data_IF_349960254179
#
_entry.id   IF_349960254179
#
_cell.length_a   1.000
_cell.length_b   1.000
_cell.length_c   1.000
_cell.angle_alpha   90.00
_cell.angle_beta   90.00
_cell.angle_gamma   90.00
#
_symmetry.space_group_name_H-M   'P 1'
#
loop_
_entity.id
_entity.type
_entity.pdbx_description
1 polymer ?
#
# COMPACT_ATOMS: atom_id res chain seq x y z
N UNK A 1 3.31 -3.29 -8.70
CA UNK A 1 2.97 -1.81 -9.58
C UNK A 1 1.76 -1.81 -10.47
N UNK A 2 1.19 -0.91 -9.71
CA UNK A 2 -0.35 -0.77 -10.08
C UNK A 2 -0.55 0.14 -10.71
N UNK A 3 -1.45 0.07 -11.99
CA UNK A 3 -1.65 0.56 -13.64
C UNK A 3 -2.72 1.60 -13.15
N UNK A 4 -3.05 2.53 -13.77
CA UNK A 4 -4.23 3.14 -13.56
C UNK A 4 -4.68 3.85 -14.64
N UNK A 5 -6.19 3.42 -14.95
CA UNK A 5 -7.03 4.45 -16.35
C UNK A 5 -8.17 5.00 -15.62
N UNK A 6 -8.00 6.08 -16.36
CA UNK A 6 -9.34 7.11 -15.39
C UNK A 6 -9.53 6.66 -13.96
N UNK A 7 -7.92 6.92 -13.15
CA UNK A 7 -8.36 7.18 -11.87
C UNK A 7 -8.70 6.11 -11.04
N UNK A 8 -8.63 5.04 -11.77
CA UNK A 8 -9.45 3.51 -11.06
C UNK A 8 -8.22 2.45 -11.73
N UNK A 9 -8.31 1.48 -10.72
CA UNK A 9 -7.14 0.25 -11.09
C UNK A 9 -7.30 -0.76 -12.00
N UNK A 10 -6.02 -0.71 -13.48
CA UNK A 10 -6.88 -1.81 -14.47
C UNK A 10 -6.55 -3.18 -14.11
N UNK A 11 -7.60 -4.09 -13.77
CA UNK A 11 -7.37 -5.47 -13.84
C UNK A 11 -6.77 -5.61 -14.55
N UNK A 12 -5.82 -7.17 -14.32
CA UNK A 12 -4.54 -7.77 -14.58
C UNK A 12 -4.42 -8.74 -14.07
N UNK A 13 -4.13 -9.96 -14.80
CA UNK A 13 -3.76 -11.24 -13.88
C UNK A 13 -2.72 -10.69 -12.52
N UNK A 14 -3.32 -11.44 -11.27
CA UNK A 14 -2.62 -11.11 -10.30
C UNK A 14 -2.32 -9.84 -9.89
N UNK A 15 -2.79 -8.54 -10.49
CA UNK A 15 -3.29 -7.53 -9.58
C UNK A 15 -3.75 -7.38 -8.14
N UNK A 16 -4.78 -8.47 -8.20
CA UNK A 16 -5.72 -8.08 -6.70
C UNK A 16 -6.75 -7.55 -6.59
N UNK A 17 -7.59 -7.51 -8.28
CA UNK A 17 -8.86 -6.80 -8.73
C UNK A 17 -9.48 -8.51 -8.68
N UNK A 18 -10.99 -8.16 -7.85
CA UNK A 18 -11.60 -9.14 -7.54
C UNK A 18 -13.25 -8.85 -7.75
N UNK A 19 -14.23 -10.09 -7.66
CA UNK A 19 -15.31 -9.76 -7.84
C UNK A 19 -15.85 -10.26 -6.11
N UNK A 20 -16.39 -9.80 -5.16
CA UNK A 20 -16.53 -10.33 -4.04
C UNK A 20 -17.65 -10.16 -3.62
N UNK A 21 -17.88 -11.70 -3.24
CA UNK A 21 -19.52 -11.86 -2.64
C UNK A 21 -20.75 -11.06 -3.58
N UNK A 22 -20.55 -11.44 -4.62
CA UNK A 22 -21.79 -11.37 -5.91
C UNK A 22 -22.71 -11.70 -5.23
N UNK A 23 -23.95 -11.47 -5.10
CA UNK A 23 -25.15 -12.01 -4.31
C UNK A 23 -26.35 -11.33 -4.52
N UNK A 24 -27.30 -11.82 -4.74
CA UNK A 24 -27.57 -13.73 -4.59
C UNK A 24 -27.47 -14.14 -6.01
N UNK A 25 -26.63 -15.09 -6.01
CA UNK A 25 -26.23 -16.65 -6.73
C UNK A 25 -27.47 -17.75 -6.69
N UNK A 26 -28.13 -17.48 -7.16
CA UNK A 26 -29.71 -18.54 -6.47
C UNK A 26 -29.55 -19.94 -7.15
N UNK A 27 -28.75 -20.82 -6.79
CA UNK A 27 -28.49 -22.38 -7.02
C UNK A 27 -29.45 -23.63 -6.24
N UNK A 28 -29.70 -24.35 -7.07
CA UNK A 28 -30.08 -25.53 -6.42
C UNK A 28 -29.43 -26.28 -5.39
N UNK A 29 -29.69 -26.51 -4.01
CA UNK A 29 -29.36 -27.67 -3.76
C UNK A 29 -29.54 -28.75 -3.27
N UNK A 30 -29.12 -29.75 -3.06
CA UNK A 30 -29.44 -31.19 -2.61
C UNK A 30 -30.03 -31.22 -1.26
N UNK A 31 -31.70 -31.89 -1.32
CA UNK A 31 -31.71 -31.93 -0.30
C UNK A 31 -30.56 -32.92 0.74
N UNK A 32 -31.37 -33.46 2.09
CA UNK A 32 -30.68 -34.17 2.91
C UNK A 32 -31.08 -35.34 2.93
N UNK A 33 -32.62 -35.58 2.86
CA UNK A 33 -32.97 -36.73 2.77
C UNK A 33 -34.47 -36.22 2.19
N UNK A 34 -35.70 -37.67 1.66
CA UNK A 34 -34.48 -38.23 0.70
C UNK A 34 -35.35 -37.49 -0.44
N UNK A 35 -34.87 -37.95 -2.05
CA UNK A 35 -35.04 -37.60 -3.58
C UNK A 35 -36.12 -37.21 -3.92
N UNK A 36 -37.15 -35.66 -3.51
CA UNK A 36 -37.55 -35.22 -4.82
C UNK A 36 -38.18 -33.55 -3.95
N UNK A 37 -37.76 -32.85 -3.64
CA UNK A 37 -37.46 -31.52 -5.62
C UNK A 37 -36.29 -32.05 -6.35
N UNK A 38 -36.24 -31.42 -7.30
CA UNK A 38 -34.94 -31.39 -8.17
C UNK A 38 -33.87 -30.36 -7.51
N UNK A 39 -34.31 -30.04 -6.17
CA UNK A 39 -32.90 -29.04 -5.41
C UNK A 39 -33.79 -28.21 -4.98
N UNK A 40 -33.60 -27.47 -4.09
CA UNK A 40 -33.99 -25.91 -2.87
C UNK A 40 -32.97 -25.21 -3.40
N UNK A 41 -34.05 -24.37 -3.92
CA UNK A 41 -33.12 -22.98 -4.48
C UNK A 41 -32.68 -21.89 -3.38
N UNK A 42 -31.25 -21.95 -3.25
CA UNK A 42 -30.30 -21.24 -2.38
C UNK A 42 -29.84 -20.05 -2.62
N UNK A 43 -29.76 -18.86 -2.35
CA UNK A 43 -28.74 -18.20 -2.73
C UNK A 43 -27.58 -17.93 -2.09
N UNK A 44 -26.40 -18.05 -3.11
CA UNK A 44 -24.89 -18.25 -2.48
C UNK A 44 -24.32 -16.89 -3.02
N UNK A 45 -23.51 -16.58 -2.07
CA UNK A 45 -22.11 -15.87 -2.57
C UNK A 45 -20.99 -15.79 -3.70
N UNK A 46 -20.92 -15.43 -4.50
CA UNK A 46 -20.30 -15.89 -5.50
C UNK A 46 -18.71 -14.75 -5.77
N UNK A 47 -17.24 -15.25 -5.61
CA UNK A 47 -16.28 -14.80 -5.76
C UNK A 47 -15.39 -14.71 -7.09
N UNK A 48 -14.55 -14.05 -7.37
CA UNK A 48 -13.88 -13.95 -8.62
C UNK A 48 -13.36 -13.48 -8.50
N UNK A 49 -11.68 -14.03 -8.81
CA UNK A 49 -10.50 -13.53 -9.37
C UNK A 49 -9.64 -12.80 -10.11
N UNK A 50 -8.65 -11.80 -9.84
CA UNK A 50 -7.90 -11.98 -11.54
C UNK A 50 -6.87 -12.85 -11.75
N UNK A 51 -5.95 -13.55 -10.53
CA UNK A 51 -5.30 -14.76 -10.48
C UNK A 51 -5.73 -15.65 -11.43
N UNK A 52 -6.91 -15.89 -11.71
CA UNK A 52 -6.78 -16.71 -13.14
C UNK A 52 -7.54 -16.28 -14.61
N UNK A 53 -7.58 -14.81 -14.47
CA UNK A 53 -8.01 -14.25 -15.90
C UNK A 53 -7.12 -15.09 -17.09
N UNK A 54 -8.08 -15.08 -17.82
CA UNK A 54 -8.11 -15.96 -18.84
C UNK A 54 -8.09 -15.35 -20.20
N UNK A 55 -7.48 -15.38 -21.14
CA UNK A 55 -7.81 -14.19 -22.71
C UNK A 55 -7.68 -13.22 -22.47
N UNK A 56 -6.84 -12.80 -21.60
CA UNK A 56 -6.27 -10.87 -21.40
C UNK A 56 -5.33 -10.95 -22.90
N UNK A 57 -5.05 -9.50 -22.64
CA UNK A 57 -4.34 -8.87 -24.18
C UNK A 57 -2.92 -9.51 -24.07
N UNK A 58 -2.51 -9.74 -25.20
CA UNK A 58 -1.48 -10.50 -25.58
C UNK A 58 -0.16 -9.35 -25.43
N UNK A 59 0.04 -8.86 -26.13
CA UNK A 59 1.48 -7.41 -26.19
C UNK A 59 1.47 -6.27 -25.25
N UNK A 60 0.51 -6.05 -24.78
CA UNK A 60 0.61 -4.89 -23.35
C UNK A 60 0.11 -5.43 -22.17
N UNK A 61 1.14 -5.55 -21.23
CA UNK A 61 1.29 -6.17 -19.85
C UNK A 61 1.68 -5.09 -18.72
N UNK A 62 0.95 -5.49 -17.92
CA UNK A 62 1.07 -4.53 -16.26
C UNK A 62 2.07 -6.15 -15.68
N UNK A 63 3.25 -5.55 -15.16
CA UNK A 63 3.94 -6.63 -14.66
C UNK A 63 4.06 -8.16 -15.48
N UNK A 64 4.69 -7.87 -16.20
CA UNK A 64 4.57 -9.34 -17.48
C UNK A 64 3.21 -10.20 -17.20
N UNK A 65 2.39 -9.69 -16.61
CA UNK A 65 0.74 -10.34 -16.89
C UNK A 65 -0.27 -9.34 -17.69
N UNK A 66 -1.07 -10.20 -18.59
CA UNK A 66 -2.17 -9.79 -19.27
C UNK A 66 -3.25 -9.20 -18.74
N UNK A 67 -3.83 -8.19 -19.50
CA UNK A 67 -4.34 -7.10 -19.00
C UNK A 67 -5.67 -7.34 -19.45
N UNK A 68 -6.63 -7.30 -18.33
CA UNK A 68 -8.43 -7.69 -18.59
C UNK A 68 -8.77 -6.45 -19.81
N UNK A 69 -9.63 -7.33 -20.33
CA UNK A 69 -10.16 -6.58 -21.87
C UNK A 69 -11.57 -6.82 -22.05
N UNK A 70 -12.49 -5.79 -22.75
CA UNK A 70 -13.66 -5.60 -22.95
C UNK A 70 -13.97 -6.80 -23.87
N UNK A 71 -15.21 -7.51 -23.73
CA UNK A 71 -15.86 -8.48 -24.26
C UNK A 71 -15.03 -9.71 -24.95
N UNK A 72 -13.71 -10.20 -24.17
CA UNK A 72 -12.55 -11.23 -24.12
C UNK A 72 -12.23 -12.01 -23.16
N UNK A 73 -11.79 -10.68 -22.26
CA UNK A 73 -11.07 -11.23 -21.17
C UNK A 73 -12.38 -12.04 -19.71
N UNK A 74 -12.23 -13.12 -19.02
CA UNK A 74 -12.47 -13.47 -18.49
C UNK A 74 -11.52 -13.89 -16.92
N UNK A 75 -12.49 -14.28 -15.92
CA UNK A 75 -11.73 -14.79 -14.49
C UNK A 75 -12.61 -16.54 -14.73
N UNK A 76 -11.64 -17.52 -14.73
CA UNK A 76 -12.05 -18.51 -15.24
C UNK A 76 -12.56 -18.97 -14.21
N UNK A 77 -13.00 -18.77 -13.05
CA UNK A 77 -13.85 -19.54 -12.56
C UNK A 77 -14.91 -18.69 -11.20
N UNK A 78 -16.10 -18.85 -10.87
CA UNK A 78 -15.74 -18.21 -9.28
C UNK A 78 -15.73 -19.19 -8.33
N UNK A 79 -16.24 -18.87 -7.04
CA UNK A 79 -16.17 -19.90 -5.84
C UNK A 79 -17.31 -19.55 -4.76
N UNK A 80 -17.49 -20.01 -4.05
CA UNK A 80 -18.76 -19.64 -3.02
C UNK A 80 -20.35 -20.27 -3.20
N UNK A 81 -20.26 -21.03 -4.54
CA UNK A 81 -21.42 -21.72 -5.12
C UNK A 81 -21.63 -23.20 -4.95
N UNK A 82 -20.15 -23.70 -4.90
CA UNK A 82 -20.29 -25.02 -4.67
C UNK A 82 -21.06 -26.20 -4.42
N UNK A 83 -21.69 -25.66 -3.02
CA UNK A 83 -22.86 -26.21 -2.53
C UNK A 83 -23.94 -26.22 -3.13
N UNK A 84 -24.18 -25.62 -4.40
CA UNK A 84 -25.53 -25.82 -5.05
C UNK A 84 -25.19 -26.50 -6.30
N UNK A 85 -25.04 -27.68 -6.05
CA UNK A 85 -24.83 -28.81 -6.70
C UNK A 85 -25.33 -30.07 -7.21
N UNK A 86 -26.98 -29.44 -7.18
CA UNK A 86 -28.19 -30.39 -7.58
C UNK A 86 -27.65 -30.21 -9.21
N UNK A 87 -28.64 -31.43 -9.77
CA UNK A 87 -28.67 -31.70 -11.24
C UNK A 87 -29.48 -30.43 -12.11
N UNK A 88 -30.03 -29.34 -11.39
CA UNK A 88 -29.75 -28.02 -12.15
C UNK A 88 -28.89 -27.00 -12.26
N UNK A 89 -28.48 -27.10 -11.13
CA UNK A 89 -26.95 -25.89 -10.69
C UNK A 89 -27.76 -24.58 -10.37
N UNK A 90 -27.18 -23.56 -11.25
CA UNK A 90 -28.15 -22.07 -10.99
C UNK A 90 -28.66 -21.74 -11.99
N UNK A 91 -29.53 -20.97 -11.63
CA UNK A 91 -31.23 -21.27 -11.93
C UNK A 91 -31.34 -20.86 -13.53
N UNK A 92 -30.55 -19.79 -14.19
CA UNK A 92 -30.71 -19.55 -15.13
C UNK A 92 -29.45 -19.90 -16.16
N UNK A 93 -27.76 -20.24 -15.63
CA UNK A 93 -26.86 -20.83 -16.52
C UNK A 93 -26.77 -21.96 -16.67
N UNK A 94 -27.32 -22.59 -15.24
CA UNK A 94 -27.27 -24.26 -14.85
C UNK A 94 -26.02 -24.69 -14.31
N UNK A 95 -24.90 -23.59 -14.28
CA UNK A 95 -23.45 -24.09 -13.40
C UNK A 95 -23.85 -23.72 -12.17
N UNK A 96 -22.49 -23.74 -11.58
CA UNK A 96 -21.78 -23.64 -10.52
C UNK A 96 -20.53 -23.51 -10.57
N UNK A 97 -19.87 -22.46 -9.98
CA UNK A 97 -18.45 -22.01 -10.15
C UNK A 97 -18.08 -21.79 -11.63
N UNK A 98 -18.71 -21.46 -12.34
CA UNK A 98 -18.53 -20.61 -14.00
C UNK A 98 -17.57 -19.10 -14.04
N UNK A 99 -17.75 -19.02 -15.11
CA UNK A 99 -16.76 -17.96 -15.51
C UNK A 99 -17.50 -16.40 -15.05
N UNK A 100 -16.55 -15.58 -15.00
CA UNK A 100 -16.70 -14.33 -14.34
C UNK A 100 -16.47 -13.23 -15.60
N UNK A 101 -17.36 -12.42 -15.73
CA UNK A 101 -17.22 -11.42 -17.24
C UNK A 101 -16.91 -9.98 -16.45
N UNK A 102 -16.07 -8.86 -17.06
CA UNK A 102 -16.30 -7.17 -16.73
C UNK A 102 -17.60 -7.37 -18.18
N UNK A 103 -18.66 -6.53 -17.16
CA UNK A 103 -19.90 -5.81 -18.36
C UNK A 103 -19.50 -4.54 -18.38
N UNK A 104 -18.57 -3.87 -17.73
CA UNK A 104 -17.85 -2.58 -17.98
C UNK A 104 -16.44 -2.49 -18.08
N UNK A 105 -16.46 -1.38 -18.54
CA UNK A 105 -14.55 -1.27 -18.87
C UNK A 105 -14.70 0.22 -19.43
N UNK A 106 -13.05 0.81 -19.50
CA UNK A 106 -12.95 2.28 -19.93
C UNK A 106 -13.08 2.54 -21.67
N UNK A 107 -13.80 3.57 -21.75
CA UNK A 107 -14.29 4.05 -23.01
C UNK A 107 -13.25 4.28 -23.71
N UNK A 108 -12.11 5.13 -23.51
CA UNK A 108 -10.84 5.87 -23.44
C UNK A 108 -10.02 5.38 -23.56
N UNK A 109 -9.46 4.31 -22.34
CA UNK A 109 -7.90 4.08 -22.45
C UNK A 109 -8.30 2.50 -22.99
N UNK A 110 -7.50 1.94 -23.85
CA UNK A 110 -8.08 0.87 -24.75
C UNK A 110 -6.51 0.31 -24.80
N UNK A 111 -6.54 -0.77 -25.03
CA UNK A 111 -5.30 -1.54 -25.40
C UNK A 111 -5.69 -3.20 -26.20
N UNK A 112 -5.10 -2.70 -27.25
CA UNK A 112 -5.26 -3.26 -28.62
C UNK A 112 -6.71 -3.21 -29.21
N UNK A 113 -6.72 -2.08 -29.17
CA UNK A 113 -8.45 -1.34 -29.59
C UNK A 113 -9.46 -2.14 -28.53
N UNK A 114 -9.53 -2.80 -27.55
CA UNK A 114 -10.33 -3.01 -26.61
C UNK A 114 -10.50 -2.21 -25.15
N UNK A 115 -11.44 -1.58 -24.90
CA UNK A 115 -11.68 -1.10 -23.09
C UNK A 115 -10.84 -2.03 -22.26
N UNK A 116 -10.23 -1.79 -21.31
CA UNK A 116 -9.51 -2.08 -20.28
C UNK A 116 -10.91 -2.00 -18.85
N UNK A 117 -10.69 -3.49 -18.45
CA UNK A 117 -11.46 -3.36 -16.83
C UNK A 117 -10.89 -2.80 -15.81
N UNK A 118 -11.50 -1.88 -14.79
CA UNK A 118 -11.44 -1.62 -13.82
C UNK A 118 -11.92 -1.52 -12.11
N UNK A 119 -11.25 -1.37 -11.31
CA UNK A 119 -11.61 -1.30 -10.09
C UNK A 119 -13.44 -0.42 -10.60
N UNK A 120 -14.36 -0.38 -10.15
CA UNK A 120 -15.84 0.03 -9.84
C UNK A 120 -16.39 -0.37 -11.58
N UNK A 121 -15.45 -1.34 -12.24
CA UNK A 121 -16.76 -1.57 -13.48
C UNK A 121 -17.73 -3.00 -13.05
N UNK A 122 -18.63 -2.99 -13.57
CA UNK A 122 -19.64 -4.03 -13.30
C UNK A 122 -19.03 -5.51 -13.74
N UNK A 123 -19.72 -6.49 -12.95
CA UNK A 123 -19.09 -7.73 -13.60
C UNK A 123 -20.13 -8.79 -13.14
N UNK A 124 -20.58 -10.04 -13.93
CA UNK A 124 -21.60 -10.68 -13.62
C UNK A 124 -20.96 -11.84 -13.64
N UNK A 125 -21.42 -12.74 -12.80
CA UNK A 125 -20.82 -14.13 -12.04
C UNK A 125 -21.68 -15.44 -12.67
N UNK A 126 -20.55 -16.84 -12.44
CA UNK A 126 -21.36 -17.97 -13.08
C UNK A 126 -21.84 -18.17 -14.06
N UNK A 127 -20.91 -17.38 -15.14
CA UNK A 127 -21.69 -17.81 -16.37
C UNK A 127 -20.97 -19.41 -17.04
N UNK A 128 -22.23 -19.87 -17.38
CA UNK A 128 -21.91 -21.16 -19.14
C UNK A 128 -22.54 -20.14 -20.22
N UNK A 129 -23.57 -18.90 -20.08
CA UNK A 129 -24.35 -18.23 -20.95
C UNK A 129 -23.80 -16.89 -20.98
N UNK A 130 -24.65 -16.27 -22.55
CA UNK A 130 -24.30 -14.62 -22.49
C UNK A 130 -24.52 -13.82 -21.24
N UNK A 131 -25.87 -14.69 -20.26
CA UNK A 131 -26.22 -14.46 -18.76
C UNK A 131 -25.41 -14.84 -17.78
N UNK A 132 -25.11 -13.87 -16.90
CA UNK A 132 -24.59 -14.85 -15.74
C UNK A 132 -25.75 -15.27 -14.44
N UNK A 133 -25.58 -15.65 -13.78
CA UNK A 133 -26.72 -16.35 -13.00
C UNK A 133 -27.01 -15.49 -11.85
N UNK A 134 -25.73 -14.53 -11.26
CA UNK A 134 -25.95 -13.64 -10.11
C UNK A 134 -26.25 -12.36 -10.81
N UNK A 135 -26.45 -11.15 -9.98
CA UNK A 135 -26.57 -10.33 -10.83
C UNK A 135 -25.82 -9.17 -10.91
N UNK A 136 -25.42 -7.50 -11.56
CA UNK A 136 -23.81 -7.22 -11.96
C UNK A 136 -23.73 -6.99 -10.27
N UNK A 137 -22.18 -7.27 -10.09
CA UNK A 137 -21.65 -7.02 -8.92
C UNK A 137 -20.51 -5.80 -9.17
N UNK A 138 -19.88 -5.40 -8.69
CA UNK A 138 -18.28 -4.34 -8.98
C UNK A 138 -16.97 -5.35 -8.74
N UNK A 139 -16.64 -5.16 -9.56
CA UNK A 139 -15.11 -5.12 -9.69
C UNK A 139 -14.21 -4.34 -8.53
N UNK A 140 -13.77 -5.28 -7.69
CA UNK A 140 -13.29 -4.43 -6.57
C UNK A 140 -11.10 -4.00 -6.82
N UNK A 141 -10.58 -3.08 -6.14
CA UNK A 141 -9.50 -3.09 -6.61
C UNK A 141 -9.06 -1.97 -5.99
N UNK A 142 -7.33 -1.29 -6.30
CA UNK A 142 -7.39 0.17 -5.58
C UNK A 142 -7.15 0.82 -6.32
N UNK A 143 -8.08 2.15 -5.69
CA UNK A 143 -8.38 3.16 -6.74
C UNK A 143 -7.31 4.48 -6.86
N UNK A 144 -6.80 5.00 -7.53
CA UNK A 144 -5.53 5.54 -8.04
C UNK A 144 -5.53 7.02 -6.98
N UNK A 145 -6.36 7.37 -6.20
CA UNK A 145 -6.27 7.69 -4.86
C UNK A 145 -6.51 6.69 -4.13
N UNK A 146 -5.44 6.58 -3.11
CA UNK A 146 -5.86 5.95 -1.91
C UNK A 146 -7.75 5.74 -1.26
N UNK A 147 -8.42 5.11 -1.23
CA UNK A 147 -9.34 5.29 -0.33
C UNK A 147 -8.83 6.71 0.75
N UNK A 148 -9.15 7.53 0.60
CA UNK A 148 -8.73 8.55 1.55
C UNK A 148 -8.66 8.28 3.03
N UNK A 149 -7.58 8.04 3.12
CA UNK A 149 -7.32 7.33 4.69
C UNK A 149 -7.23 8.94 5.46
N UNK A 150 -8.76 9.26 5.76
CA UNK A 150 -8.83 10.39 6.14
C UNK A 150 -9.06 11.35 5.38
N UNK A 151 -9.43 12.87 5.54
CA UNK A 151 -9.60 13.74 4.81
C UNK A 151 -7.92 14.16 5.17
N UNK A 152 -6.92 13.74 6.14
CA UNK A 152 -6.37 14.20 7.42
C UNK A 152 -5.12 13.57 6.84
N UNK A 153 -4.84 12.41 5.78
CA UNK A 153 -3.65 11.49 5.50
C UNK A 153 -3.25 12.43 5.00
N UNK A 154 -1.67 12.71 4.97
CA UNK A 154 -0.98 13.40 4.22
C UNK A 154 -0.11 12.91 4.08
N UNK A 155 0.70 12.07 3.60
CA UNK A 155 1.99 11.28 3.06
C UNK A 155 2.64 11.35 1.90
N UNK A 156 3.84 11.41 1.78
CA UNK A 156 4.39 12.31 0.18
C UNK A 156 5.72 12.45 0.68
N UNK A 157 6.28 13.01 -0.21
CA UNK A 157 7.95 13.83 -0.41
C UNK A 157 7.72 14.81 0.13
N UNK A 158 9.02 15.14 1.18
CA UNK A 158 9.05 16.67 2.11
C UNK A 158 8.38 17.96 1.01
N UNK A 159 8.86 17.64 -0.06
CA UNK A 159 8.50 19.10 -0.98
C UNK A 159 6.93 19.01 -0.97
N UNK A 160 6.66 17.83 -1.60
CA UNK A 160 4.65 17.80 -1.63
C UNK A 160 3.92 18.68 -0.57
N UNK A 161 4.44 18.04 0.84
CA UNK A 161 3.44 17.83 1.43
C UNK A 161 4.22 19.18 2.72
N UNK A 162 5.55 19.63 2.48
CA UNK A 162 5.96 20.45 4.31
C UNK A 162 4.75 21.23 3.85
N UNK A 163 4.80 22.19 3.39
CA UNK A 163 4.06 23.66 3.18
C UNK A 163 2.04 23.26 3.94
N UNK A 164 1.80 22.58 2.98
CA UNK A 164 0.46 21.59 3.32
C UNK A 164 0.38 21.47 4.95
N UNK A 165 1.18 20.55 4.91
CA UNK A 165 1.06 20.18 6.82
C UNK A 165 1.35 21.09 7.81
N UNK A 166 2.82 22.19 7.65
CA UNK A 166 2.84 22.83 8.44
C UNK A 166 1.15 24.33 8.57
N UNK A 167 0.90 24.38 7.25
CA UNK A 167 -0.62 25.03 7.58
C UNK A 167 -1.64 24.37 8.01
N UNK A 168 -1.65 23.18 8.41
CA UNK A 168 -3.35 22.25 8.92
C UNK A 168 -2.61 22.83 10.53
N UNK A 169 -4.11 23.70 11.18
CA UNK A 169 -4.45 23.93 12.21
C UNK A 169 -4.86 22.69 13.29
N UNK A 170 -4.29 22.81 14.08
CA UNK A 170 -4.66 21.81 15.66
C UNK A 170 -5.34 23.04 16.58
N UNK A 171 -6.66 22.89 17.11
CA UNK A 171 -7.36 23.82 18.27
C UNK A 171 -7.05 23.09 19.42
N UNK A 172 -6.09 22.24 19.42
CA UNK A 172 -6.36 20.80 20.56
C UNK A 172 -4.48 21.24 21.06
N UNK A 173 -3.63 21.72 20.14
CA UNK A 173 -2.29 21.96 20.59
C UNK A 173 -2.04 22.87 21.84
N UNK A 174 -1.62 22.20 22.95
CA UNK A 174 -1.29 22.76 24.03
C UNK A 174 0.05 23.58 23.87
N UNK A 175 0.71 23.85 22.70
CA UNK A 175 2.09 24.81 22.58
C UNK A 175 1.55 25.80 21.97
N UNK A 176 -0.01 25.80 21.15
CA UNK A 176 -0.33 27.11 20.55
C UNK A 176 -0.62 28.67 21.39
N UNK A 177 0.76 29.09 21.06
CA UNK A 177 0.80 30.48 21.87
C UNK A 177 -0.34 31.42 20.67
N UNK A 178 -1.08 32.13 21.69
CA UNK A 178 -2.35 33.02 21.24
C UNK A 178 -1.83 34.29 20.36
N UNK A 179 -1.70 34.21 19.02
CA UNK A 179 -1.63 35.41 18.15
C UNK A 179 0.03 35.03 17.37
N UNK A 180 -0.01 33.80 17.37
CA UNK A 180 1.65 33.25 16.46
C UNK A 180 1.17 32.37 15.30
N UNK A 181 1.48 32.25 14.52
CA UNK A 181 1.66 31.65 13.23
C UNK A 181 2.40 29.80 14.01
N UNK A 182 1.40 29.27 15.12
CA UNK A 182 2.53 27.99 15.15
C UNK A 182 2.03 26.85 14.54
N UNK A 183 2.80 26.18 14.29
CA UNK A 183 3.28 25.65 12.89
C UNK A 183 2.54 23.89 14.09
N UNK A 184 1.24 23.75 13.88
CA UNK A 184 0.41 22.73 14.97
C UNK A 184 0.83 21.41 14.58
N UNK A 185 0.66 21.16 12.85
CA UNK A 185 1.55 20.34 12.41
C UNK A 185 2.87 19.70 11.68
N UNK A 186 3.81 19.12 11.81
CA UNK A 186 4.96 19.27 11.14
C UNK A 186 4.93 17.75 10.24
N UNK A 187 5.57 17.99 9.11
CA UNK A 187 6.24 16.58 8.30
C UNK A 187 7.61 15.83 8.68
N UNK A 188 6.79 14.77 9.24
CA UNK A 188 7.93 13.83 9.69
C UNK A 188 9.04 12.93 8.94
N UNK A 189 10.04 13.37 8.67
CA UNK A 189 10.57 12.02 7.71
C UNK A 189 10.39 10.73 8.39
N UNK A 190 9.80 9.82 7.73
CA UNK A 190 10.20 8.41 8.28
C UNK A 190 11.24 7.88 8.26
N UNK A 191 11.74 7.90 7.43
CA UNK A 191 13.56 7.75 7.92
C UNK A 191 14.06 9.26 7.28
N UNK A 192 14.98 9.14 8.70
CA UNK A 192 15.40 10.40 8.56
C UNK A 192 16.71 10.75 8.03
N UNK A 193 16.76 12.62 7.12
CA UNK A 193 17.33 12.61 6.06
C UNK A 193 18.78 12.51 6.51
N UNK A 194 19.22 12.12 8.06
CA UNK A 194 20.39 12.43 9.08
C UNK A 194 21.01 10.99 8.44
N UNK A 195 20.01 9.75 8.44
CA UNK A 195 20.71 8.44 8.05
C UNK A 195 21.55 8.80 6.23
N UNK A 196 20.94 9.10 5.63
CA UNK A 196 21.40 9.36 4.61
C UNK A 196 22.57 10.29 3.97
N UNK A 197 23.16 10.78 5.11
CA UNK A 197 24.41 11.59 5.10
C UNK A 197 25.53 11.17 5.77
N UNK A 198 26.71 11.67 5.32
CA UNK A 198 28.18 11.40 5.46
C UNK A 198 28.46 12.28 7.15
N UNK A 199 28.23 13.66 7.15
CA UNK A 199 28.43 14.18 7.95
C UNK A 199 27.36 15.54 8.23
N UNK A 200 27.14 16.59 8.48
CA UNK A 200 26.09 17.50 8.43
C UNK A 200 25.34 18.11 7.00
N UNK A 201 26.47 18.36 5.98
CA UNK A 201 26.35 18.60 5.00
C UNK A 201 26.21 17.72 4.03
N UNK A 202 27.12 16.74 4.30
CA UNK A 202 27.24 16.15 2.62
C UNK A 202 26.51 15.03 2.82
N UNK A 203 25.66 14.45 1.29
CA UNK A 203 24.46 13.77 1.41
C UNK A 203 25.53 11.99 0.64
N UNK A 204 25.29 11.23 0.76
CA UNK A 204 25.01 10.05 -0.01
C UNK A 204 25.01 9.86 -1.18
N UNK A 205 24.87 9.95 -2.38
CA UNK A 205 24.61 10.33 -3.80
C UNK A 205 24.90 8.90 -4.75
N UNK A 206 25.76 7.76 -4.09
CA UNK A 206 25.71 6.46 -4.84
C UNK A 206 25.50 5.12 -3.89
N UNK A 207 24.45 4.44 -3.99
CA UNK A 207 22.91 4.63 -5.06
C UNK A 207 22.57 5.21 -4.55
N UNK A 208 21.01 6.02 -5.80
CA UNK A 208 20.70 7.60 -5.64
C UNK A 208 19.82 7.30 -4.27
N UNK A 209 20.56 7.59 -3.50
CA UNK A 209 19.88 7.87 -1.91
C UNK A 209 18.38 9.15 -2.15
N UNK A 210 17.50 9.06 -1.22
CA UNK A 210 16.76 10.41 -1.45
C UNK A 210 17.52 11.51 -0.45
N UNK A 211 17.36 12.98 -1.17
CA UNK A 211 17.70 14.05 -0.44
C UNK A 211 16.40 14.62 0.46
N UNK A 212 16.66 15.16 1.42
CA UNK A 212 15.70 15.55 2.19
C UNK A 212 14.48 16.62 1.69
N UNK A 213 14.55 16.82 0.57
CA UNK A 213 13.37 17.07 -0.34
C UNK A 213 12.84 16.07 -1.12
N UNK A 214 13.16 15.13 -1.39
CA UNK A 214 12.75 13.95 -1.92
C UNK A 214 12.14 12.34 -0.42
N UNK A 215 12.57 13.03 0.66
CA UNK A 215 12.62 11.88 1.39
C UNK A 215 10.90 11.76 1.61
N UNK A 216 10.62 10.67 1.92
CA UNK A 216 9.18 10.60 2.41
C UNK A 216 8.50 10.88 3.79
N UNK A 217 7.73 11.73 3.89
CA UNK A 217 7.44 12.23 5.08
C UNK A 217 5.96 11.94 5.41
N UNK A 218 5.38 11.72 6.77
CA UNK A 218 4.00 11.82 7.47
C UNK A 218 3.59 12.62 8.24
N UNK A 219 2.45 13.55 8.06
CA UNK A 219 2.25 14.44 8.34
C UNK A 219 1.58 14.60 10.10
N UNK A 220 2.31 15.18 10.89
CA UNK A 220 1.89 14.12 12.36
C UNK A 220 1.70 15.82 13.10
N UNK A 221 0.73 16.05 14.52
CA UNK A 221 0.59 17.10 15.40
C UNK A 221 2.47 17.15 15.71
N UNK A 222 2.32 18.83 15.66
CA UNK A 222 3.48 18.85 16.62
C UNK A 222 4.20 18.38 17.73
N UNK A 223 3.33 17.76 18.77
CA UNK A 223 3.31 17.23 20.12
C UNK A 223 3.87 15.69 19.62
N UNK A 224 3.01 14.90 18.47
CA UNK A 224 4.21 13.90 18.53
C UNK A 224 5.10 14.02 17.64
N UNK A 225 5.80 14.97 16.61
CA UNK A 225 6.94 14.89 15.97
C UNK A 225 7.90 15.21 17.34
N UNK A 226 8.03 16.44 17.34
CA UNK A 226 9.28 16.52 18.44
C UNK A 226 9.29 16.87 19.82
N UNK A 227 10.21 16.88 20.79
CA UNK A 227 10.42 16.87 22.38
C UNK A 227 9.64 17.69 22.28
N UNK A 228 8.58 18.47 22.61
CA UNK A 228 8.04 18.90 23.75
C UNK A 228 7.61 18.22 24.37
N UNK A 229 8.28 17.88 25.77
CA UNK A 229 7.80 17.27 27.06
C UNK A 229 6.57 17.81 27.11
N UNK A 230 5.11 16.57 27.03
CA UNK A 230 4.15 17.48 27.42
C UNK A 230 4.28 17.60 29.09
N UNK A 231 3.51 17.86 29.38
CA UNK A 231 3.59 18.24 31.09
C UNK A 231 3.34 17.18 32.11
N UNK A 232 2.73 16.09 31.18
CA UNK A 232 2.69 14.44 31.90
C UNK A 232 3.74 13.84 31.95
N UNK A 233 4.73 14.38 31.71
CA UNK A 233 6.03 13.24 31.72
C UNK A 233 6.42 12.51 30.94
N UNK A 234 5.33 11.60 30.02
CA UNK A 234 5.74 10.46 29.13
C UNK A 234 6.49 11.26 27.68
N UNK A 235 7.38 10.45 27.47
CA UNK A 235 7.86 10.28 25.86
C UNK A 235 6.55 10.02 24.59
N UNK A 236 6.30 11.01 24.41
CA UNK A 236 4.84 10.65 23.59
C UNK A 236 5.58 10.86 22.05
N UNK A 237 6.43 11.19 21.84
CA UNK A 237 7.64 11.74 20.73
C UNK A 237 7.84 10.95 19.80
N UNK A 238 7.90 10.80 18.17
CA UNK A 238 9.09 9.76 17.52
C UNK A 238 10.28 9.93 17.15
N UNK A 239 10.65 10.99 17.21
CA UNK A 239 12.04 11.32 17.46
C UNK A 239 12.96 10.65 18.31
N UNK A 240 11.95 10.50 19.56
CA UNK A 240 12.78 9.81 21.14
C UNK A 240 12.88 8.59 20.93
N UNK A 241 11.33 7.48 20.35
CA UNK A 241 11.38 6.31 20.24
C UNK A 241 12.56 6.01 18.68
N UNK A 242 12.81 7.12 18.33
CA UNK A 242 13.20 6.20 16.74
C UNK A 242 14.60 6.82 17.00
N UNK A 243 15.08 7.61 18.06
CA UNK A 243 16.53 8.11 17.79
C UNK A 243 17.27 7.04 18.97
N UNK A 244 16.96 6.16 19.84
CA UNK A 244 17.48 5.37 21.00
C UNK A 244 17.21 3.81 19.82
N UNK A 245 15.92 3.73 19.37
CA UNK A 245 15.66 2.38 18.38
C UNK A 245 17.10 2.24 17.23
N UNK A 246 17.52 3.16 16.78
CA UNK A 246 18.76 3.77 15.99
C UNK A 246 19.49 3.56 16.50
N UNK A 247 19.92 4.37 17.96
CA UNK A 247 21.37 3.76 18.59
C UNK A 247 21.51 2.83 18.86
N UNK A 248 20.78 1.73 18.94
CA UNK A 248 20.74 0.83 19.31
C UNK A 248 20.76 -0.16 18.57
N UNK A 249 20.02 0.04 17.36
CA UNK A 249 20.26 -1.12 16.29
C UNK A 249 21.84 -0.48 15.48
N UNK A 250 22.58 0.56 15.70
CA UNK A 250 24.23 1.04 15.54
C UNK A 250 25.11 0.25 16.44
N UNK A 251 24.09 -0.17 17.49
CA UNK A 251 25.52 -0.92 18.02
C UNK A 251 25.05 -2.37 18.63
N UNK A 252 24.44 -2.86 18.45
CA UNK A 252 23.80 -4.77 18.22
C UNK A 252 24.79 -5.31 17.75
N UNK A 253 25.37 -5.15 16.56
CA UNK A 253 26.37 -6.13 16.05
C UNK A 253 27.49 -5.34 15.04
N UNK A 254 28.93 -5.40 15.97
CA UNK A 254 29.33 -4.88 15.38
C UNK A 254 30.92 -5.57 14.78
N UNK A 255 30.96 -5.61 13.46
CA UNK A 255 31.87 -6.30 13.08
C UNK A 255 32.52 -5.74 11.81
N UNK A 256 33.76 -5.92 11.13
CA UNK A 256 34.97 -5.69 10.32
C UNK A 256 34.09 -5.30 8.74
N UNK A 257 32.66 -6.09 8.69
CA UNK A 257 31.71 -5.72 7.02
C UNK A 257 30.55 -4.92 8.09
N UNK A 258 30.19 -4.71 8.92
CA UNK A 258 29.56 -4.19 9.60
C UNK A 258 29.33 -2.79 11.30
N UNK A 259 30.42 -2.20 11.09
CA UNK A 259 31.02 -1.28 11.46
C UNK A 259 29.96 -0.35 12.43
N UNK A 260 30.06 -0.09 14.08
CA UNK A 260 29.37 0.27 14.64
C UNK A 260 28.85 2.14 14.18
N UNK A 261 27.75 2.07 14.22
CA UNK A 261 27.11 3.53 13.80
C UNK A 261 26.60 3.59 12.70
N UNK A 262 26.64 2.19 11.87
CA UNK A 262 25.62 1.91 10.27
C UNK A 262 24.63 0.71 10.26
N UNK A 263 23.72 0.45 9.37
CA UNK A 263 23.52 -0.37 9.51
C UNK A 263 22.69 -0.13 8.27
N UNK A 264 22.06 -1.50 7.59
CA UNK A 264 21.49 -1.78 6.45
C UNK A 264 20.01 -0.80 6.27
N UNK A 265 19.77 0.15 5.55
CA UNK A 265 18.56 0.76 5.25
C UNK A 265 17.19 -0.11 5.00
N UNK A 266 17.19 -1.21 4.96
CA UNK A 266 16.12 -1.81 4.99
C UNK A 266 15.88 -2.31 6.52
N UNK A 267 16.56 -2.45 7.43
CA UNK A 267 16.76 -2.43 8.96
C UNK A 267 16.51 -1.46 9.62
N UNK A 268 17.06 0.12 9.03
CA UNK A 268 16.77 1.15 9.40
C UNK A 268 15.43 1.39 9.13
N UNK A 269 14.50 1.33 7.86
CA UNK A 269 13.59 1.51 7.36
C UNK A 269 12.45 0.65 8.61
N UNK A 270 12.63 -0.52 8.65
CA UNK A 270 11.87 -1.42 9.79
C UNK A 270 11.88 -0.99 10.96
N UNK A 271 12.72 -0.23 11.39
CA UNK A 271 12.78 0.49 13.02
C UNK A 271 12.05 1.64 12.74
N UNK A 272 12.14 2.30 11.85
CA UNK A 272 11.32 4.00 11.67
C UNK A 272 10.02 3.83 11.66
N UNK A 273 9.40 2.46 10.87
CA UNK A 273 8.40 1.80 10.83
C UNK A 273 7.80 1.21 11.91
N UNK A 274 9.07 0.56 12.67
CA UNK A 274 7.64 0.20 14.13
C UNK A 274 7.71 1.75 15.35
N UNK A 275 8.54 2.52 15.31
CA UNK A 275 8.85 3.31 16.34
C UNK A 275 7.59 4.96 15.86
N UNK A 276 7.06 4.61 14.45
CA UNK A 276 5.68 5.41 14.12
C UNK A 276 4.61 4.38 14.20
N UNK A 277 4.91 2.76 14.92
CA UNK A 277 3.63 1.92 14.33
C UNK A 277 2.85 2.37 15.73
N UNK A 278 3.93 2.95 17.01
CA UNK A 278 3.51 3.13 18.12
C UNK A 278 2.49 4.36 18.45
N UNK A 279 2.31 4.94 16.85
CA UNK A 279 1.57 5.95 17.18
C UNK A 279 0.04 5.88 16.16
N UNK A 280 0.29 4.60 16.03
CA UNK A 280 -1.00 4.19 15.08
C UNK A 280 -2.35 4.35 15.91
N UNK A 281 -3.37 4.63 15.86
CA UNK A 281 -4.53 5.10 16.69
C UNK A 281 -4.91 6.19 17.08
N UNK A 282 -3.82 7.32 17.27
CA UNK A 282 -3.83 8.69 17.52
C UNK A 282 -2.84 8.90 17.47
N UNK A 283 -2.21 10.33 16.83
CA UNK A 283 -2.40 10.49 15.36
C UNK A 283 -2.63 9.94 14.07
N UNK A 284 -2.03 8.83 14.20
CA UNK A 284 -2.00 8.21 13.05
C UNK A 284 -3.11 7.20 12.20
N UNK A 285 -3.95 7.51 11.07
CA UNK A 285 -4.87 6.45 11.10
C UNK A 285 -4.03 5.00 10.89
N UNK A 286 -4.37 4.15 10.90
CA UNK A 286 -3.99 2.37 10.14
C UNK A 286 -4.17 2.69 8.44
N UNK A 287 -5.04 3.05 8.19
CA UNK A 287 -5.15 3.62 6.94
C UNK A 287 -3.75 4.47 6.20
N UNK A 288 -3.14 5.47 6.61
CA UNK A 288 -2.27 6.33 6.81
C UNK A 288 -1.19 5.73 7.21
N UNK A 289 -0.93 4.67 7.84
CA UNK A 289 0.25 4.38 8.77
C UNK A 289 0.68 3.23 6.95
N UNK A 290 -0.38 2.63 6.94
CA UNK A 290 -0.33 1.61 5.47
C UNK A 290 0.29 2.22 4.28
N UNK A 291 -0.18 3.46 3.63
CA UNK A 291 0.03 4.79 3.12
C UNK A 291 1.53 5.11 3.03
N UNK A 292 1.85 5.34 4.74
CA UNK A 292 3.29 5.46 4.58
C UNK A 292 4.34 4.36 4.74
N UNK A 293 4.47 2.78 5.11
CA UNK A 293 4.76 1.84 4.60
C UNK A 293 4.89 1.67 3.61
N UNK A 294 3.51 1.79 2.28
CA UNK A 294 4.11 1.28 1.24
C UNK A 294 5.00 2.82 0.57
N UNK A 295 4.71 3.76 0.69
CA UNK A 295 5.82 4.78 0.26
C UNK A 295 6.96 4.93 0.33
N UNK A 296 7.47 4.31 1.48
CA UNK A 296 8.61 4.29 2.15
C UNK A 296 9.53 2.87 1.63
N UNK A 297 8.65 1.81 1.66
CA UNK A 297 9.24 0.65 1.24
C UNK A 297 9.23 0.79 -0.33
N UNK A 298 8.97 1.81 -1.45
CA UNK A 298 8.91 2.00 -2.90
C UNK A 298 10.26 2.82 -2.84
N UNK A 299 10.21 3.81 -1.93
CA UNK A 299 11.36 4.79 -2.05
C UNK A 299 13.27 4.20 -1.61
N UNK A 300 12.88 2.83 -0.62
CA UNK A 300 13.86 2.03 -0.45
C UNK A 300 14.32 1.21 -0.71
N UNK A 301 13.59 0.19 -0.89
CA UNK A 301 13.76 -0.95 -1.95
C UNK A 301 14.79 -1.25 -2.45
N UNK A 302 15.32 0.21 -3.40
CA UNK A 302 16.23 -0.08 -4.56
C UNK A 302 17.59 0.17 -3.99
N UNK A 303 17.67 0.62 -2.12
CA UNK A 303 19.05 0.80 -1.40
C UNK A 303 18.66 0.23 -0.34
N UNK A 304 17.72 -1.30 -0.03
CA UNK A 304 17.76 -1.50 0.81
C UNK A 304 19.16 -2.50 1.52
N UNK A 305 19.62 -2.99 0.69
CA UNK A 305 21.49 -3.57 1.02
C UNK A 305 22.31 -2.74 1.16
N UNK A 306 22.42 -1.59 1.00
CA UNK A 306 23.35 -0.38 1.34
C UNK A 306 23.89 0.26 2.98
N UNK A 307 24.60 0.39 3.35
CA UNK A 307 24.86 0.96 4.98
C UNK A 307 24.41 2.67 4.73
N UNK A 308 23.62 3.02 5.53
CA UNK A 308 23.26 3.85 6.10
C UNK A 308 23.02 4.41 7.44
N UNK A 309 23.02 5.77 8.06
CA UNK A 309 23.75 6.11 9.01
C UNK A 309 22.55 5.24 10.12
N UNK A 310 23.03 5.13 11.54
CA UNK A 310 21.78 4.60 12.38
C UNK A 310 22.40 5.21 14.10
N UNK A 311 23.16 6.50 13.67
CA UNK A 311 23.55 7.18 14.89
C UNK A 311 22.68 8.91 14.93
N UNK A 312 22.36 9.16 16.16
CA UNK A 312 22.41 10.56 16.37
C UNK A 312 22.85 11.57 15.72
N UNK A 313 24.38 10.98 16.31
CA UNK A 313 25.64 12.23 15.85
C UNK A 313 26.40 11.45 15.29
N UNK A 314 27.44 12.00 14.26
CA UNK A 314 28.64 11.38 13.60
C UNK A 314 30.06 11.62 14.33
N UNK A 315 29.65 12.22 15.24
CA UNK A 315 31.02 11.90 16.35
C UNK A 315 30.71 10.59 16.90
N UNK A 316 29.67 10.06 17.19
CA UNK A 316 29.52 8.58 17.77
C UNK A 316 30.01 7.34 17.21
N UNK A 317 29.88 7.60 15.33
CA UNK A 317 30.16 6.77 14.43
C UNK A 317 31.88 6.00 14.64
N UNK A 318 31.90 4.69 14.26
CA UNK A 318 33.20 4.58 14.34
C UNK A 318 34.52 5.30 12.96
N UNK A 319 35.52 5.20 13.17
CA UNK A 319 36.06 5.26 11.59
C UNK A 319 35.45 4.46 10.78
N UNK A 320 35.58 3.05 10.85
CA UNK A 320 35.43 2.45 9.97
C UNK A 320 34.10 2.75 9.58
N UNK A 321 32.63 2.65 10.37
CA UNK A 321 31.42 3.42 9.91
C UNK A 321 31.79 4.46 8.58
N UNK A 322 32.46 5.70 9.06
CA UNK A 322 32.83 6.88 8.57
C UNK A 322 32.78 6.62 7.23
N UNK A 323 34.30 5.24 6.74
CA UNK A 323 34.79 5.19 5.79
C UNK A 323 33.70 4.45 4.46
N UNK A 324 32.47 3.72 5.51
CA UNK A 324 31.73 3.16 4.69
C UNK A 324 30.51 4.28 4.03
N UNK A 325 30.39 5.16 4.49
CA UNK A 325 29.05 6.33 4.68
C UNK A 325 29.92 6.67 3.10
N UNK A 326 31.69 7.35 3.19
CA UNK A 326 32.38 7.79 2.49
C UNK A 326 32.36 7.40 0.74
N UNK A 327 31.89 6.10 0.44
CA UNK A 327 32.46 5.45 -0.48
C UNK A 327 31.06 5.46 -1.02
N UNK A 328 29.90 5.47 -0.21
CA UNK A 328 28.58 5.73 -0.95
C UNK A 328 28.49 7.19 -0.87
N UNK A 329 29.34 8.45 -0.72
CA UNK A 329 28.85 9.68 -1.21
C UNK A 329 29.40 9.94 -2.18
N UNK A 330 30.23 9.57 -2.97
CA UNK A 330 30.39 10.50 -4.39
C UNK A 330 29.78 9.36 -5.59
N UNK A 331 29.03 9.84 -6.74
CA UNK A 331 29.17 8.84 -7.65
C UNK A 331 30.43 7.93 -8.31
N UNK A 332 30.39 6.83 -8.24
CA UNK A 332 31.57 5.69 -9.00
C UNK A 332 31.70 7.11 -10.49
N UNK A 333 33.22 7.04 -10.41
CA UNK A 333 33.37 7.66 -11.91
C UNK A 333 33.41 6.92 -13.29
#
# INVERSE_FOLDING_TARGET
>A
MTVFANGREISAEGQGCKVIADFPDTCFTPPENPATPPGVPVPYPDFGFDSDLTSGSGTVKIGNKPISQENSSYYKKCSGDEAGAAAKKGLITSTNTGKVYAQAWSSDVKVESKGVARLGDMATSNHASNMGDAPPMVIVGKPAFGISGDADCMVGSFEDIHDKCNAKKDPTDPLAKPGTKGVAYQAHHIVPDRCFRVNSEDRMENPPFPSRDQGICICIPRVNHSAARPPTGEDVTVHHHLDDALTELGEQVTTRANPRGVEKVDKIRNQCLAALAELVDDPVSADCFEVACEKVAEQTEPIKDKYARAEKSSSNMSSAAKGVLNRQHLPTA
#
